data_IF_806316296392
#
_entry.id   IF_806316296392
#
_cell.length_a   1.000
_cell.length_b   1.000
_cell.length_c   1.000
_cell.angle_alpha   90.00
_cell.angle_beta   90.00
_cell.angle_gamma   90.00
#
_symmetry.space_group_name_H-M   'P 1'
#
loop_
_entity.id
_entity.type
_entity.pdbx_description
1 polymer ?
#
# COMPACT_ATOMS: atom_id res chain seq x y z
N UNK A 1 -6.36 -6.50 12.17
CA UNK A 1 -4.55 -7.55 12.68
C UNK A 1 -3.89 -7.84 11.80
N UNK A 2 -2.68 -7.19 11.81
CA UNK A 2 -1.72 -7.52 10.79
C UNK A 2 -0.73 -8.82 11.01
N UNK A 3 -0.65 -9.67 10.01
CA UNK A 3 -0.27 -10.94 9.88
C UNK A 3 1.27 -10.52 9.59
N UNK A 4 2.23 -10.53 10.13
CA UNK A 4 3.77 -10.47 9.50
C UNK A 4 4.25 -11.18 8.51
N UNK A 5 3.72 -12.74 8.41
CA UNK A 5 4.28 -13.89 7.85
C UNK A 5 3.92 -13.50 6.64
N UNK A 6 2.32 -13.17 6.24
CA UNK A 6 1.70 -13.08 4.96
C UNK A 6 1.81 -11.96 4.76
N UNK A 7 1.87 -10.46 5.07
CA UNK A 7 1.98 -9.15 5.17
C UNK A 7 0.26 -8.99 4.66
N UNK A 8 -0.56 -9.08 6.05
CA UNK A 8 -2.02 -9.45 5.03
C UNK A 8 -2.55 -8.53 6.27
N UNK A 9 -3.22 -7.33 6.26
CA UNK A 9 -4.31 -6.68 7.32
C UNK A 9 -5.94 -7.09 6.83
N UNK A 10 -5.88 -7.68 8.34
CA UNK A 10 -7.16 -7.58 8.27
C UNK A 10 -8.46 -6.84 9.02
N UNK A 11 -8.98 -5.89 8.51
CA UNK A 11 -9.60 -4.91 9.30
C UNK A 11 -11.67 -5.60 9.47
N UNK A 12 -12.21 -4.82 10.82
CA UNK A 12 -13.27 -5.35 10.34
C UNK A 12 -14.28 -3.73 10.79
N UNK A 13 -14.70 -3.27 10.05
CA UNK A 13 -15.20 -1.99 9.94
C UNK A 13 -16.66 -2.01 10.13
N UNK A 14 -17.57 -1.34 10.48
CA UNK A 14 -18.80 -0.86 9.99
C UNK A 14 -19.19 -0.10 8.51
N UNK A 15 -19.29 -0.77 7.89
CA UNK A 15 -19.93 -0.55 6.51
C UNK A 15 -20.59 0.54 6.06
N UNK A 16 -21.63 1.26 7.14
CA UNK A 16 -22.26 2.43 7.37
C UNK A 16 -21.91 3.34 7.22
N UNK A 17 -20.58 3.53 7.86
CA UNK A 17 -19.40 4.54 8.29
C UNK A 17 -18.57 4.76 7.33
N UNK A 18 -18.04 3.32 6.85
CA UNK A 18 -16.77 3.25 6.18
C UNK A 18 -16.66 2.48 5.12
N UNK A 19 -16.15 3.16 3.70
CA UNK A 19 -16.03 2.20 2.84
C UNK A 19 -14.57 1.29 2.84
N UNK A 20 -14.51 0.12 2.31
CA UNK A 20 -13.36 -0.71 1.73
C UNK A 20 -12.28 -0.01 0.76
N UNK A 21 -13.15 1.14 -0.11
CA UNK A 21 -12.24 1.98 -1.30
C UNK A 21 -11.05 2.86 -0.14
N UNK A 22 -12.30 3.63 0.97
CA UNK A 22 -11.67 4.77 1.34
C UNK A 22 -10.38 3.86 2.28
N UNK A 23 -10.72 2.58 3.08
CA UNK A 23 -9.69 2.55 4.16
C UNK A 23 -8.17 2.30 3.46
N UNK A 24 -8.53 1.62 1.96
CA UNK A 24 -7.26 0.94 1.17
C UNK A 24 -6.54 2.01 0.89
N UNK A 25 -7.70 2.99 0.25
CA UNK A 25 -7.10 4.36 -0.18
C UNK A 25 -5.91 5.17 1.24
N UNK A 26 -6.61 4.98 1.77
CA UNK A 26 -6.11 5.69 3.05
C UNK A 26 -4.81 5.07 3.78
N UNK A 27 -4.65 3.43 3.56
CA UNK A 27 -3.18 2.57 3.55
C UNK A 27 -2.32 3.36 2.51
N UNK A 28 -2.32 2.96 1.26
CA UNK A 28 -1.97 3.36 0.30
C UNK A 28 -1.57 4.64 0.35
N UNK A 29 -1.67 6.00 1.04
CA UNK A 29 -1.34 7.43 1.31
C UNK A 29 -0.36 7.41 1.80
N UNK A 30 -0.48 6.32 3.10
CA UNK A 30 0.74 6.19 3.71
C UNK A 30 1.94 5.36 2.85
N UNK A 31 1.99 4.86 1.90
CA UNK A 31 2.99 3.97 1.34
C UNK A 31 3.00 2.48 1.57
N UNK A 32 1.75 2.06 1.71
CA UNK A 32 1.43 0.91 2.16
C UNK A 32 0.33 0.33 0.60
N UNK A 33 1.18 -0.69 -0.27
CA UNK A 33 0.44 -1.16 -1.05
C UNK A 33 -1.01 -2.15 -0.83
N UNK A 34 -2.60 -1.98 -1.25
CA UNK A 34 -2.92 -2.60 -0.77
C UNK A 34 -3.59 -3.38 -2.05
N UNK A 35 -4.98 -4.35 -1.55
CA UNK A 35 -5.31 -5.69 -2.79
C UNK A 35 -5.79 -4.51 -4.31
N UNK A 36 -6.85 -3.01 -3.64
CA UNK A 36 -7.14 -3.11 -4.91
C UNK A 36 -6.11 -1.75 -5.61
N UNK A 37 -5.10 -1.15 -4.44
CA UNK A 37 -3.89 0.20 -4.75
C UNK A 37 -2.72 -0.10 -4.63
N UNK A 38 -2.48 -0.49 -5.54
CA UNK A 38 -0.50 -0.41 -5.66
C UNK A 38 -0.23 1.09 -5.14
N UNK A 39 0.99 1.01 -4.77
CA UNK A 39 1.62 2.57 -4.49
C UNK A 39 2.95 2.08 -5.01
N UNK A 40 3.48 3.63 -5.29
CA UNK A 40 4.25 3.87 -5.92
C UNK A 40 6.24 3.84 -4.88
N UNK A 41 6.98 2.72 -5.72
CA UNK A 41 7.88 2.13 -4.68
C UNK A 41 9.09 3.49 -4.05
N UNK A 42 8.52 4.63 -4.90
CA UNK A 42 9.24 5.96 -3.73
C UNK A 42 8.62 6.31 -2.53
N UNK A 43 7.14 5.84 -2.26
CA UNK A 43 6.58 6.15 -1.16
C UNK A 43 6.55 5.03 -0.07
N UNK A 44 6.59 3.69 -0.96
CA UNK A 44 7.18 2.85 0.14
C UNK A 44 8.37 2.81 0.33
N UNK A 45 9.63 3.27 -0.20
CA UNK A 45 10.65 3.18 0.25
C UNK A 45 10.80 4.27 1.12
N UNK A 46 10.06 5.59 1.34
CA UNK A 46 10.20 6.43 2.49
C UNK A 46 9.49 6.11 3.72
N UNK A 47 9.01 4.77 4.30
CA UNK A 47 8.09 4.34 5.49
C UNK A 47 9.79 3.81 6.24
N UNK A 48 9.61 3.79 7.10
CA UNK A 48 10.49 3.42 8.67
C UNK A 48 11.13 1.84 7.93
N UNK A 49 12.35 1.66 8.60
CA UNK A 49 12.79 0.07 7.85
C UNK A 49 12.02 -0.99 8.40
N UNK A 50 11.21 -1.25 9.35
CA UNK A 50 10.64 -1.85 10.23
C UNK A 50 9.40 -2.25 9.39
N UNK A 51 8.95 -1.34 8.36
CA UNK A 51 7.91 -1.25 7.86
C UNK A 51 7.78 -1.51 6.52
N UNK A 52 8.94 -1.35 5.87
CA UNK A 52 9.76 -2.22 4.37
C UNK A 52 9.43 -3.70 4.62
N UNK A 53 9.00 -4.03 3.62
CA UNK A 53 8.11 -5.56 3.17
C UNK A 53 9.19 -5.57 1.98
N UNK A 54 9.56 -6.70 1.15
CA UNK A 54 9.26 -7.38 0.28
C UNK A 54 8.27 -7.43 -0.39
N UNK A 55 7.63 -6.56 -1.26
CA UNK A 55 6.48 -6.66 -2.22
C UNK A 55 6.90 -7.65 -4.17
N UNK A 56 6.38 -8.72 -4.17
CA UNK A 56 6.60 -8.97 -5.75
C UNK A 56 5.78 -7.76 -6.29
N UNK A 57 6.94 -7.37 -7.17
CA UNK A 57 6.27 -6.16 -8.14
C UNK A 57 5.71 -6.89 -9.53
N UNK A 58 4.14 -6.57 -9.56
CA UNK A 58 3.60 -6.99 -10.95
C UNK A 58 4.13 -5.46 -11.61
N UNK A 59 4.87 -5.99 -12.48
CA UNK A 59 5.30 -5.31 -13.89
C UNK A 59 4.19 -5.04 -14.39
N UNK A 60 3.65 -4.24 -13.80
CA UNK A 60 2.79 -3.06 -15.14
C UNK A 60 3.36 -1.39 -15.09
N UNK A 61 4.05 -0.73 -15.85
CA UNK A 61 4.19 0.63 -16.23
C UNK A 61 5.14 1.61 -15.69
N UNK A 62 5.94 1.97 -16.36
CA UNK A 62 7.11 3.04 -16.23
C UNK A 62 6.34 4.22 -17.20
N UNK A 63 6.08 5.28 -16.28
CA UNK A 63 7.35 6.79 -16.91
C UNK A 63 6.27 7.82 -16.07
N UNK A 64 6.89 8.64 -15.73
CA UNK A 64 7.12 10.01 -15.13
C UNK A 64 8.67 10.46 -15.15
N UNK A 65 9.41 10.42 -16.66
CA UNK A 65 10.39 11.50 -16.91
C UNK A 65 10.81 12.52 -15.72
N UNK A 66 12.05 12.70 -15.23
CA UNK A 66 12.46 13.76 -14.57
C UNK A 66 13.87 13.84 -15.24
N UNK A 67 14.23 14.54 -16.66
CA UNK A 67 15.12 15.66 -16.72
C UNK A 67 15.77 16.60 -15.65
N UNK A 68 17.06 16.44 -15.53
CA UNK A 68 17.64 17.85 -15.57
C UNK A 68 18.91 17.79 -16.33
#
# INVERSE_FOLDING_TARGET
MWNKDTKKLTVIYDSSKLSNDLIQKNIATIGHGTEKKSVDDKMHEKLPGCCLYDRKKTSKSQSANHKH
#
